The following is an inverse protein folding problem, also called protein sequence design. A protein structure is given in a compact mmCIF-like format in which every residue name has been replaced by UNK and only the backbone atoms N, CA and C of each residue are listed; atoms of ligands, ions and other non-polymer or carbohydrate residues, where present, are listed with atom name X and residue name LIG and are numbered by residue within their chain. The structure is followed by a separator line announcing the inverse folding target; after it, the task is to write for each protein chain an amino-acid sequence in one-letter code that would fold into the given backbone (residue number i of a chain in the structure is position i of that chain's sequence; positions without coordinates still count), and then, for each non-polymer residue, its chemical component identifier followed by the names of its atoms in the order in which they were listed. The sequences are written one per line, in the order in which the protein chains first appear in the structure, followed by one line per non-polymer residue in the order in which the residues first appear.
data_IF_700719776734
#
_entry.id   IF_700719776734
#
_cell.length_a   1.000
_cell.length_b   1.000
_cell.length_c   1.000
_cell.angle_alpha   90.00
_cell.angle_beta   90.00
_cell.angle_gamma   90.00
#
_symmetry.space_group_name_H-M   'P 1'
#
loop_
_entity.id
_entity.type
_entity.pdbx_description
1 polymer ?
#
# COMPACT_ATOMS: atom_id res chain seq x y z
N UNK A 1 50.67 9.27 -20.09
CA UNK A 1 49.94 9.12 -18.70
C UNK A 1 48.94 7.61 -19.46
N UNK A 2 49.45 6.56 -18.68
CA UNK A 2 48.63 5.32 -18.67
C UNK A 2 48.30 5.50 -17.60
N UNK A 3 47.04 5.41 -17.92
CA UNK A 3 45.53 4.99 -16.39
C UNK A 3 45.88 3.31 -15.93
N UNK A 4 46.63 3.23 -15.26
CA UNK A 4 46.24 1.65 -14.40
C UNK A 4 45.47 1.46 -13.49
N UNK A 5 44.68 0.90 -14.24
CA UNK A 5 42.94 0.24 -13.51
C UNK A 5 43.26 -0.84 -12.48
N UNK A 6 43.05 -0.76 -11.01
CA UNK A 6 43.38 -1.37 -10.45
C UNK A 6 42.06 -2.17 -10.14
N UNK A 7 42.45 -3.45 -10.73
CA UNK A 7 41.52 -4.64 -9.98
C UNK A 7 41.19 -4.74 -9.25
N UNK A 8 40.47 -4.26 -7.89
CA UNK A 8 39.73 -4.87 -6.95
C UNK A 8 39.35 -6.82 -7.16
N UNK A 9 40.14 -7.18 -5.69
CA UNK A 9 40.39 -8.93 -5.88
C UNK A 9 38.93 -9.05 -5.51
N UNK A 10 38.27 -10.23 -6.38
CA UNK A 10 36.98 -10.63 -5.84
C UNK A 10 36.42 -10.87 -4.48
N UNK A 11 37.41 -11.39 -3.45
CA UNK A 11 37.62 -11.63 -2.05
C UNK A 11 37.49 -9.90 -1.22
N UNK A 12 38.02 -9.19 -1.69
CA UNK A 12 37.60 -8.18 -0.91
C UNK A 12 36.62 -7.62 -0.76
N UNK A 13 35.90 -7.34 -2.43
CA UNK A 13 34.49 -6.77 -2.10
C UNK A 13 33.66 -7.36 -1.66
N UNK A 14 33.26 -8.70 -1.09
CA UNK A 14 32.37 -9.70 -0.62
C UNK A 14 33.12 -9.21 1.24
N UNK A 15 34.15 -9.21 1.47
CA UNK A 15 34.66 -8.78 3.19
C UNK A 15 33.80 -7.52 3.22
N UNK A 16 34.61 -5.87 1.85
CA UNK A 16 33.44 -4.88 2.34
C UNK A 16 31.65 -4.57 2.34
N UNK A 17 31.65 -5.55 1.68
CA UNK A 17 30.23 -5.56 1.67
C UNK A 17 29.20 -6.58 3.30
N UNK A 18 30.13 -7.30 3.66
CA UNK A 18 29.70 -7.78 4.78
C UNK A 18 29.62 -7.08 5.93
N UNK A 19 31.22 -6.19 5.95
CA UNK A 19 31.27 -4.70 6.72
C UNK A 19 30.35 -3.69 6.91
N UNK A 20 29.43 -3.81 5.40
CA UNK A 20 28.93 -2.34 5.46
C UNK A 20 27.56 -2.75 5.75
N UNK A 21 27.20 -4.33 6.13
CA UNK A 21 26.05 -4.72 6.58
C UNK A 21 25.79 -4.79 8.12
N UNK A 22 27.03 -5.38 8.77
CA UNK A 22 27.18 -5.25 9.98
C UNK A 22 26.96 -4.33 10.50
N UNK A 23 27.83 -2.89 9.94
CA UNK A 23 27.94 -1.64 10.55
C UNK A 23 26.18 -1.01 10.79
N UNK A 24 25.63 -1.07 9.32
CA UNK A 24 24.01 -0.80 8.81
C UNK A 24 22.87 -1.10 9.95
N UNK A 25 22.82 -2.80 9.92
CA UNK A 25 22.77 -3.33 10.98
C UNK A 25 22.58 -2.99 12.65
N UNK A 26 24.09 -2.38 13.00
CA UNK A 26 24.25 -2.14 14.61
C UNK A 26 23.54 -0.61 14.71
N UNK A 27 23.99 -0.04 13.66
CA UNK A 27 23.35 1.57 13.63
C UNK A 27 21.97 1.73 13.80
N UNK A 28 21.53 0.83 12.98
CA UNK A 28 20.09 1.01 13.35
C UNK A 28 19.50 -0.14 14.81
N UNK A 29 19.79 -0.61 14.73
CA UNK A 29 19.87 -1.86 16.60
C UNK A 29 19.96 -0.95 17.74
N UNK A 30 20.54 0.30 17.46
CA UNK A 30 21.39 0.96 18.62
C UNK A 30 20.05 2.33 18.55
N UNK A 31 18.98 2.55 17.54
CA UNK A 31 18.14 3.38 18.09
C UNK A 31 17.04 2.91 18.25
N UNK A 32 16.72 1.16 18.77
CA UNK A 32 15.57 0.74 19.40
C UNK A 32 15.63 0.48 20.48
N UNK A 33 14.52 0.50 21.27
CA UNK A 33 14.36 0.54 22.79
C UNK A 33 14.76 -0.92 23.00
N UNK A 34 15.31 -1.56 24.32
CA UNK A 34 15.67 -2.69 24.56
C UNK A 34 14.39 -4.19 24.45
N UNK A 35 13.29 -3.75 24.24
CA UNK A 35 12.24 -4.93 23.93
C UNK A 35 12.07 -4.79 22.61
N UNK A 36 12.09 -3.49 21.50
CA UNK A 36 12.37 -3.84 20.55
C UNK A 36 13.52 -4.32 19.78
N UNK A 37 14.41 -4.33 20.15
CA UNK A 37 15.67 -5.51 20.13
C UNK A 37 15.40 -6.68 20.39
N UNK A 38 14.54 -6.99 21.07
CA UNK A 38 14.60 -8.19 21.77
C UNK A 38 13.26 -9.03 20.96
N UNK A 39 12.97 -8.32 20.18
CA UNK A 39 11.76 -8.17 19.17
C UNK A 39 12.28 -8.75 17.87
N UNK A 40 13.28 -7.55 17.66
CA UNK A 40 14.15 -7.92 16.25
C UNK A 40 14.76 -8.99 16.12
N UNK A 41 15.82 -9.36 17.38
CA UNK A 41 16.76 -10.49 17.27
C UNK A 41 16.00 -11.95 17.34
N UNK A 42 14.73 -11.87 18.00
CA UNK A 42 14.00 -13.16 18.27
C UNK A 42 13.15 -13.51 16.21
N UNK A 43 12.70 -12.32 15.71
CA UNK A 43 12.71 -12.28 14.31
C UNK A 43 13.73 -12.97 13.30
N UNK A 44 15.25 -11.92 13.66
CA UNK A 44 15.72 -12.86 12.81
C UNK A 44 16.54 -14.20 13.03
N UNK A 45 16.71 -14.34 14.33
CA UNK A 45 16.79 -16.05 14.78
C UNK A 45 16.28 -17.03 14.23
N UNK A 46 14.42 -16.63 14.28
CA UNK A 46 13.12 -16.97 13.60
C UNK A 46 13.55 -17.46 11.97
N UNK A 47 13.71 -16.42 11.44
CA UNK A 47 14.03 -16.16 9.93
C UNK A 47 15.57 -17.43 9.24
N UNK A 48 16.28 -17.37 10.25
CA UNK A 48 17.95 -17.74 10.10
C UNK A 48 17.42 -19.74 10.31
N UNK A 49 16.56 -20.26 11.20
CA UNK A 49 16.41 -21.32 11.79
C UNK A 49 15.38 -21.97 10.35
N UNK A 50 14.26 -21.07 10.03
CA UNK A 50 13.59 -21.44 8.70
C UNK A 50 14.63 -21.80 7.25
N UNK A 51 15.39 -20.95 7.29
CA UNK A 51 16.77 -20.53 6.27
C UNK A 51 17.14 -22.32 6.25
N UNK A 52 17.98 -22.65 7.58
CA UNK A 52 18.35 -23.80 7.63
C UNK A 52 17.70 -25.09 7.68
N UNK A 53 16.49 -25.23 7.62
CA UNK A 53 15.35 -26.13 7.92
C UNK A 53 15.57 -25.95 5.86
N UNK A 54 15.11 -24.86 5.62
CA UNK A 54 15.03 -25.09 3.89
C UNK A 54 15.92 -25.61 3.37
N UNK A 55 17.44 -25.36 3.37
CA UNK A 55 18.72 -25.66 3.25
C UNK A 55 18.80 -27.19 3.32
N UNK A 56 18.47 -28.03 4.27
CA UNK A 56 18.50 -29.95 4.57
C UNK A 56 17.38 -30.34 3.95
N UNK A 57 16.08 -29.45 3.58
CA UNK A 57 15.05 -30.09 2.33
C UNK A 57 16.03 -29.91 0.73
N UNK A 58 16.22 -28.78 0.43
CA UNK A 58 16.74 -28.64 -0.52
C UNK A 58 17.92 -29.82 -1.05
N UNK A 59 18.72 -30.08 0.20
CA UNK A 59 19.78 -30.79 -0.08
C UNK A 59 19.29 -32.52 -0.56
N UNK A 60 18.00 -32.66 0.25
CA UNK A 60 16.95 -33.92 -0.11
C UNK A 60 16.71 -33.98 -1.76
N UNK A 61 16.38 -32.88 -2.54
CA UNK A 61 15.38 -33.10 -3.77
C UNK A 61 16.37 -32.96 -4.78
N UNK A 62 17.61 -32.80 -4.79
CA UNK A 62 18.87 -32.14 -5.62
C UNK A 62 19.41 -33.36 -6.74
N UNK A 63 18.90 -34.26 -6.32
CA UNK A 63 19.53 -36.02 -7.10
C UNK A 63 18.10 -36.44 -8.04
N UNK A 64 16.68 -35.83 -8.25
CA UNK A 64 15.84 -36.05 -9.29
C UNK A 64 15.99 -35.17 -10.33
N UNK A 65 16.85 -33.41 -10.36
CA UNK A 65 16.52 -32.82 -11.44
C UNK A 65 17.51 -31.85 -12.38
N UNK A 66 18.41 -32.83 -12.76
CA UNK A 66 18.99 -33.30 -13.84
C UNK A 66 18.65 -33.55 -15.68
N UNK A 67 17.23 -33.42 -15.69
CA UNK A 67 16.84 -33.48 -17.11
C UNK A 67 15.96 -32.55 -17.64
N UNK A 68 16.07 -30.97 -16.80
CA UNK A 68 15.19 -30.05 -17.95
C UNK A 68 15.71 -28.97 -18.10
N UNK A 69 16.93 -28.58 -18.20
CA UNK A 69 17.70 -27.58 -17.94
C UNK A 69 17.65 -26.65 -19.48
N UNK A 70 17.32 -27.22 -20.88
CA UNK A 70 17.17 -26.49 -22.10
C UNK A 70 15.50 -25.61 -22.37
N UNK A 71 14.92 -25.63 -21.48
CA UNK A 71 13.31 -24.96 -22.13
C UNK A 71 13.53 -23.83 -20.66
N UNK A 72 14.19 -23.16 -19.66
CA UNK A 72 13.77 -22.17 -18.86
C UNK A 72 14.87 -20.84 -19.25
N UNK A 73 14.29 -20.04 -19.78
CA UNK A 73 14.67 -18.49 -20.68
C UNK A 73 13.52 -17.86 -20.88
N UNK A 74 12.20 -18.07 -20.63
CA UNK A 74 11.59 -17.23 -19.89
C UNK A 74 10.88 -16.60 -18.67
N UNK A 75 12.20 -15.66 -18.50
CA UNK A 75 11.94 -14.69 -17.15
C UNK A 75 10.60 -13.79 -17.24
N UNK A 76 9.35 -14.19 -16.71
CA UNK A 76 8.33 -13.19 -16.92
C UNK A 76 8.92 -11.96 -16.18
N UNK A 77 8.71 -11.16 -17.30
CA UNK A 77 9.03 -9.81 -16.57
C UNK A 77 7.32 -9.58 -16.64
N UNK A 78 7.04 -8.32 -15.69
CA UNK A 78 5.62 -7.84 -15.49
C UNK A 78 6.00 -6.46 -15.33
N UNK A 79 5.30 -5.52 -16.13
CA UNK A 79 5.44 -4.48 -16.10
C UNK A 79 4.42 -4.03 -16.21
N UNK A 80 3.53 -3.38 -14.24
CA UNK A 80 2.77 -3.13 -13.74
C UNK A 80 2.68 -1.66 -13.94
N UNK A 81 1.35 -0.68 -14.13
CA UNK A 81 0.92 0.89 -13.78
C UNK A 81 1.48 1.04 -11.93
N UNK A 82 1.76 1.21 -11.31
CA UNK A 82 2.05 1.35 -10.27
C UNK A 82 1.95 3.09 -9.88
N UNK A 83 1.13 3.24 -8.65
CA UNK A 83 0.98 4.74 -8.09
C UNK A 83 1.74 5.06 -6.99
N UNK A 84 1.84 6.30 -7.17
CA UNK A 84 2.86 7.30 -5.69
C UNK A 84 1.85 8.44 -5.62
N UNK A 85 1.58 8.42 -4.69
CA UNK A 85 1.09 9.71 -4.52
C UNK A 85 2.37 10.75 -3.40
N UNK A 86 2.08 11.75 -4.39
CA UNK A 86 3.32 12.71 -3.97
C UNK A 86 2.79 14.58 -3.93
N UNK A 87 3.17 15.26 -2.77
CA UNK A 87 2.57 16.59 -2.44
C UNK A 87 3.56 17.23 -3.41
N UNK A 88 2.83 17.96 -4.35
CA UNK A 88 3.34 18.83 -5.39
C UNK A 88 3.20 20.18 -4.51
N UNK A 89 4.17 20.98 -4.43
CA UNK A 89 4.54 22.07 -3.02
C UNK A 89 3.81 23.03 -4.60
N UNK A 90 4.12 23.57 -5.73
CA UNK A 90 4.14 24.46 -6.48
C UNK A 90 2.45 24.65 -7.23
N UNK A 91 1.83 23.72 -6.48
CA UNK A 91 0.28 24.39 -6.91
C UNK A 91 -0.79 23.58 -5.43
N UNK A 92 0.00 23.32 -4.48
CA UNK A 92 -0.35 23.02 -3.11
C UNK A 92 -1.56 22.09 -2.76
N UNK A 93 -0.82 20.55 -4.37
CA UNK A 93 -2.12 19.64 -3.97
C UNK A 93 -1.33 18.50 -3.96
N UNK A 94 -2.15 17.15 -3.89
CA UNK A 94 -1.41 15.95 -3.84
C UNK A 94 -1.61 15.47 -5.46
N UNK A 95 -0.73 14.68 -5.96
CA UNK A 95 -0.77 14.44 -6.94
C UNK A 95 -0.19 12.75 -7.28
N UNK A 96 -1.06 12.35 -7.75
CA UNK A 96 -1.12 10.36 -8.57
C UNK A 96 -0.34 10.60 -9.82
N UNK A 97 1.50 10.21 -9.37
CA UNK A 97 1.96 9.84 -10.16
C UNK A 97 1.88 8.47 -10.75
N UNK A 98 1.48 8.12 -12.01
CA UNK A 98 1.67 6.91 -12.30
C UNK A 98 3.48 6.75 -12.50
N UNK A 99 3.89 5.33 -12.27
CA UNK A 99 5.35 4.82 -12.35
C UNK A 99 4.91 3.62 -12.28
N UNK A 100 5.86 3.32 -13.67
CA UNK A 100 6.27 1.61 -13.74
C UNK A 100 6.78 1.18 -12.55
N UNK A 101 6.66 -0.26 -12.44
CA UNK A 101 7.00 -0.87 -12.01
C UNK A 101 7.54 -2.28 -12.47
N UNK A 102 8.98 -2.68 -12.50
CA UNK A 102 9.24 -4.06 -12.69
C UNK A 102 8.99 -5.32 -11.86
N UNK A 103 8.27 -6.41 -12.37
CA UNK A 103 8.31 -7.27 -11.19
C UNK A 103 9.13 -8.10 -12.42
N UNK A 104 10.07 -8.94 -11.56
CA UNK A 104 11.02 -9.93 -11.94
C UNK A 104 10.87 -11.59 -11.22
N UNK A 105 10.18 -12.14 -11.70
CA UNK A 105 10.35 -13.83 -11.35
C UNK A 105 12.02 -14.17 -11.77
N UNK A 106 13.19 -14.22 -10.43
CA UNK A 106 13.98 -14.93 -10.71
C UNK A 106 13.84 -16.18 -10.44
N UNK A 107 14.78 -17.19 -11.33
CA UNK A 107 15.12 -18.59 -11.23
C UNK A 107 14.99 -18.76 -9.79
N UNK A 108 15.04 -18.64 -8.94
CA UNK A 108 15.43 -18.61 -7.82
C UNK A 108 14.04 -18.49 -6.60
N UNK A 109 12.83 -18.15 -7.68
CA UNK A 109 11.63 -17.94 -7.39
C UNK A 109 11.05 -16.81 -6.33
N UNK A 110 12.26 -15.85 -6.84
CA UNK A 110 12.00 -14.25 -6.07
C UNK A 110 11.01 -13.37 -6.92
N UNK A 111 10.05 -12.32 -5.94
CA UNK A 111 9.50 -11.25 -6.88
C UNK A 111 10.45 -10.07 -6.46
N UNK A 112 10.97 -9.46 -7.27
CA UNK A 112 11.84 -8.53 -7.48
C UNK A 112 11.20 -6.97 -7.92
N UNK A 113 10.99 -5.90 -7.09
CA UNK A 113 10.24 -4.75 -7.37
C UNK A 113 11.27 -3.87 -7.74
N UNK A 114 10.89 -3.65 -8.89
CA UNK A 114 12.05 -2.06 -9.28
C UNK A 114 11.84 -1.29 -9.73
N UNK A 115 12.23 0.08 -9.24
CA UNK A 115 11.44 1.43 -9.87
C UNK A 115 12.82 2.50 -10.04
N UNK A 116 12.71 2.99 -11.15
CA UNK A 116 14.02 4.10 -11.48
C UNK A 116 15.18 3.58 -11.39
N UNK A 117 15.58 2.06 -11.74
CA UNK A 117 16.74 1.38 -11.88
C UNK A 117 17.54 0.85 -10.47
N UNK A 118 16.74 1.40 -9.29
CA UNK A 118 16.71 0.53 -7.66
C UNK A 118 15.67 -0.33 -7.40
N UNK A 119 16.20 -1.19 -6.97
CA UNK A 119 15.57 -2.57 -6.43
C UNK A 119 14.60 -1.58 -4.86
N UNK A 120 13.52 -1.75 -5.14
CA UNK A 120 12.54 -1.50 -3.44
C UNK A 120 12.33 -2.64 -2.54
N UNK A 121 11.65 -3.82 -3.24
CA UNK A 121 11.87 -4.68 -3.06
C UNK A 121 11.93 -6.36 -3.15
N UNK A 122 12.57 -6.84 -2.48
CA UNK A 122 12.93 -8.53 -3.04
C UNK A 122 11.94 -9.78 -2.10
N UNK A 123 11.28 -10.66 -2.53
CA UNK A 123 10.64 -11.24 -1.46
C UNK A 123 10.59 -12.84 -2.20
N UNK A 124 10.99 -13.31 -1.30
CA UNK A 124 10.52 -15.33 -1.98
C UNK A 124 9.16 -15.75 -1.78
N UNK A 125 8.73 -16.66 -3.50
CA UNK A 125 7.73 -16.60 -3.64
C UNK A 125 7.94 -17.45 -3.21
N UNK A 126 7.17 -18.39 -2.42
CA UNK A 126 6.41 -20.13 -1.72
C UNK A 126 5.34 -20.47 -2.74
N UNK A 127 4.96 -20.12 -3.32
CA UNK A 127 3.30 -20.58 -4.17
C UNK A 127 3.81 -20.51 -5.77
N UNK A 128 3.20 -21.07 -6.67
CA UNK A 128 3.29 -21.06 -7.93
C UNK A 128 2.34 -21.14 -8.89
N UNK A 129 0.81 -21.26 -7.36
CA UNK A 129 -0.38 -21.50 -8.62
C UNK A 129 -1.11 -20.46 -8.44
N UNK A 130 -1.25 -19.58 -9.13
CA UNK A 130 -2.47 -18.98 -9.72
C UNK A 130 -3.27 -17.42 -8.96
N UNK A 131 -2.24 -16.99 -8.02
CA UNK A 131 -3.38 -15.96 -7.56
C UNK A 131 -2.47 -14.88 -6.85
N UNK A 132 -0.93 -14.32 -7.51
CA UNK A 132 -0.34 -13.92 -6.77
C UNK A 132 -0.97 -12.57 -7.07
N UNK A 133 -1.42 -11.62 -5.70
CA UNK A 133 -2.19 -9.83 -5.61
C UNK A 133 -0.85 -9.21 -5.55
N UNK A 134 -0.56 -8.49 -7.15
CA UNK A 134 0.63 -7.51 -6.37
C UNK A 134 0.50 -6.39 -6.03
N UNK A 135 1.28 -5.92 -5.14
CA UNK A 135 1.40 -4.72 -4.34
C UNK A 135 1.20 -3.28 -5.96
N UNK A 136 0.44 -3.26 -5.82
CA UNK A 136 0.67 -1.70 -6.55
C UNK A 136 0.98 -0.48 -6.06
N UNK A 137 1.05 -0.36 -4.76
CA UNK A 137 1.42 0.86 -4.18
C UNK A 137 2.76 0.58 -3.41
N UNK A 138 3.35 1.98 -3.97
CA UNK A 138 5.06 2.26 -4.02
C UNK A 138 5.50 2.24 -2.37
N UNK A 139 4.57 3.06 -1.48
CA UNK A 139 4.73 2.99 -0.09
C UNK A 139 4.70 1.94 0.52
N UNK A 140 3.04 0.67 0.11
CA UNK A 140 3.29 -0.84 0.47
C UNK A 140 4.18 -0.93 0.29
N UNK A 141 4.82 -0.93 -1.15
CA UNK A 141 6.28 -1.94 -1.45
C UNK A 141 7.16 -1.52 -0.34
N UNK A 142 7.66 -0.55 -0.43
CA UNK A 142 8.64 -0.30 0.59
C UNK A 142 8.72 -0.29 2.26
N UNK A 143 7.23 -0.24 2.34
CA UNK A 143 7.36 -0.15 4.25
C UNK A 143 6.50 -1.22 4.76
N UNK A 144 5.95 -1.69 4.25
CA UNK A 144 4.77 -3.07 4.72
C UNK A 144 5.40 -4.39 4.85
N UNK A 145 5.40 -5.12 5.74
CA UNK A 145 5.85 -6.51 6.13
C UNK A 145 4.92 -7.16 6.76
N UNK A 146 4.62 -8.21 6.13
CA UNK A 146 4.43 -9.21 6.76
C UNK A 146 4.84 -10.34 7.44
N UNK A 147 4.19 -10.71 8.90
CA UNK A 147 4.99 -11.93 9.58
C UNK A 147 3.87 -12.93 9.97
N UNK A 148 3.86 -14.12 9.66
CA UNK A 148 3.14 -15.17 10.07
C UNK A 148 3.80 -16.39 10.32
N UNK A 149 3.45 -17.60 10.46
CA UNK A 149 3.72 -19.01 10.30
C UNK A 149 3.55 -19.53 8.84
N UNK A 150 4.58 -20.30 8.44
CA UNK A 150 4.19 -20.84 7.26
C UNK A 150 4.29 -22.72 7.62
N UNK A 151 3.31 -23.16 6.72
CA UNK A 151 3.50 -25.18 6.72
C UNK A 151 4.64 -25.66 6.06
N UNK A 152 4.91 -26.50 6.33
CA UNK A 152 5.57 -27.55 5.59
C UNK A 152 5.48 -27.22 4.06
N UNK A 153 4.03 -27.24 3.23
CA UNK A 153 3.78 -26.86 2.33
C UNK A 153 3.81 -25.51 1.68
N UNK A 154 5.26 -24.68 2.48
CA UNK A 154 4.85 -23.34 2.14
C UNK A 154 3.42 -22.49 2.77
N UNK A 155 2.60 -23.38 2.87
CA UNK A 155 1.20 -22.43 3.14
C UNK A 155 0.75 -21.46 4.11
N UNK A 156 0.43 -20.31 4.01
CA UNK A 156 -0.18 -19.48 4.85
C UNK A 156 -1.06 -20.23 6.77
N UNK A 157 -0.23 -19.82 7.40
CA UNK A 157 -1.12 -20.59 8.70
C UNK A 157 -0.86 -19.47 10.24
N UNK A 158 -1.88 -19.54 11.35
CA UNK A 158 -1.69 -19.49 12.22
C UNK A 158 -2.22 -17.86 12.10
N UNK A 159 -1.56 -17.17 13.33
CA UNK A 159 -1.93 -15.88 13.22
C UNK A 159 -0.86 -14.74 12.33
N UNK A 160 -1.04 -14.26 11.53
CA UNK A 160 -0.49 -12.94 10.58
C UNK A 160 -0.84 -11.71 10.77
N UNK A 161 0.62 -10.78 11.22
CA UNK A 161 0.32 -9.52 11.81
C UNK A 161 1.25 -8.60 10.42
N UNK A 162 1.04 -7.28 10.14
CA UNK A 162 1.48 -6.35 9.50
C UNK A 162 2.28 -5.34 10.33
N UNK A 163 3.44 -4.98 9.89
CA UNK A 163 4.27 -4.50 10.15
C UNK A 163 4.52 -2.56 8.92
N UNK A 164 4.49 -1.59 9.49
CA UNK A 164 4.54 -0.47 8.84
C UNK A 164 5.65 -0.16 9.43
N UNK A 165 6.79 0.36 8.12
CA UNK A 165 8.14 1.09 8.38
C UNK A 165 8.64 0.31 9.98
N UNK A 166 8.62 -1.26 9.67
CA UNK A 166 9.14 -1.72 11.00
C UNK A 166 8.44 -1.93 13.08
N UNK A 167 7.19 -0.85 12.43
CA UNK A 167 6.32 -0.82 13.39
C UNK A 167 4.87 -1.89 13.25
N UNK A 168 4.73 -2.66 14.70
CA UNK A 168 3.31 -3.26 14.34
C UNK A 168 2.19 -2.32 14.30
N UNK A 169 1.36 -2.85 13.26
CA UNK A 169 -0.07 -2.70 12.97
C UNK A 169 -0.69 -3.01 13.18
N UNK A 170 -2.48 -2.64 13.89
CA UNK A 170 -3.83 -3.73 13.98
C UNK A 170 -4.11 -4.23 12.90
N UNK A 171 -3.07 -5.02 11.49
CA UNK A 171 -3.36 -5.08 10.35
C UNK A 171 -3.59 -6.92 10.42
N UNK A 172 -3.94 -7.84 10.12
CA UNK A 172 -4.06 -9.02 9.92
C UNK A 172 -4.97 -9.86 10.58
N UNK A 173 -4.49 -11.13 10.45
CA UNK A 173 -5.55 -12.13 11.53
C UNK A 173 -5.27 -13.17 11.07
N UNK A 174 -6.29 -14.13 11.27
CA UNK A 174 -6.08 -15.95 11.11
C UNK A 174 -6.01 -16.76 10.18
N UNK A 175 -5.10 -17.66 9.50
CA UNK A 175 -5.12 -18.51 8.57
C UNK A 175 -5.05 -19.82 8.94
N UNK A 176 -5.86 -20.82 8.61
CA UNK A 176 -6.50 -21.73 8.93
C UNK A 176 -4.94 -22.94 8.59
N UNK A 177 -5.49 -24.29 8.93
CA UNK A 177 -4.39 -25.20 8.17
C UNK A 177 -4.52 -25.35 6.42
N UNK A 178 -5.52 -24.84 5.76
CA UNK A 178 -6.05 -24.89 4.24
C UNK A 178 -5.77 -23.69 3.84
N UNK A 179 -4.64 -23.06 4.31
CA UNK A 179 -4.36 -21.36 3.99
C UNK A 179 -5.28 -20.16 3.45
N UNK A 180 -6.45 -21.10 4.26
CA UNK A 180 -7.78 -20.05 4.28
C UNK A 180 -7.97 -18.44 5.84
N UNK A 181 -7.89 -17.96 5.53
CA UNK A 181 -8.58 -16.98 6.12
C UNK A 181 -9.75 -17.14 7.00
N UNK A 182 -9.55 -17.09 8.16
CA UNK A 182 -10.62 -17.48 9.03
C UNK A 182 -10.58 -16.06 10.28
N UNK A 183 -12.01 -16.13 10.98
CA UNK A 183 -12.65 -15.08 12.47
C UNK A 183 -12.30 -13.58 11.54
N UNK A 184 -12.13 -12.76 12.99
CA UNK A 184 -11.62 -11.28 12.81
C UNK A 184 -10.48 -11.08 11.74
N UNK A 185 -10.28 -10.13 10.84
CA UNK A 185 -9.85 -9.87 9.76
C UNK A 185 -9.42 -8.05 9.98
N UNK A 186 -7.99 -7.61 9.97
CA UNK A 186 -8.42 -6.09 9.66
C UNK A 186 -7.03 -6.00 8.47
N UNK A 187 -7.73 -5.20 6.99
CA UNK A 187 -7.29 -5.44 6.24
C UNK A 187 -6.62 -4.16 5.78
N UNK A 188 -5.65 -3.66 4.90
CA UNK A 188 -4.96 -2.31 4.77
C UNK A 188 -5.91 -1.54 3.05
N UNK A 189 -6.52 -0.61 3.14
CA UNK A 189 -6.36 -0.09 1.92
C UNK A 189 -5.58 -0.14 0.85
N UNK A 190 -5.79 -0.26 -0.40
CA UNK A 190 -5.03 -0.31 -1.71
C UNK A 190 -4.04 0.94 -1.47
N UNK A 191 -4.28 1.96 -1.44
CA UNK A 191 -3.85 3.05 -1.43
C UNK A 191 -3.18 3.73 0.06
N UNK A 192 -2.97 2.16 1.35
CA UNK A 192 -2.46 3.09 2.01
C UNK A 192 -1.36 3.55 2.41
N UNK A 193 -1.36 4.65 3.08
CA UNK A 193 0.58 4.68 2.75
C UNK A 193 0.12 6.01 4.73
N UNK A 194 1.44 6.64 4.84
CA UNK A 194 1.58 7.76 6.10
C UNK A 194 0.43 8.76 6.41
N UNK A 195 -0.13 9.10 5.45
CA UNK A 195 -1.32 9.95 4.85
C UNK A 195 -2.31 9.84 5.33
N UNK A 196 -2.65 8.53 4.40
CA UNK A 196 -4.22 7.59 4.31
C UNK A 196 -4.08 6.38 5.03
N UNK A 197 -4.08 6.32 6.14
CA UNK A 197 -3.66 4.69 7.36
C UNK A 197 -5.82 4.35 7.22
N UNK A 198 -5.95 4.27 6.13
CA UNK A 198 -7.23 3.67 6.15
C UNK A 198 -7.33 2.21 6.04
N UNK A 199 -7.99 0.86 7.01
CA UNK A 199 -8.30 -0.36 7.23
C UNK A 199 -9.80 -0.83 7.41
N UNK A 200 -9.96 -1.87 6.19
CA UNK A 200 -10.96 -2.65 6.43
C UNK A 200 -10.98 -3.12 7.20
N UNK A 201 -12.16 -3.65 8.45
CA UNK A 201 -12.39 -4.78 9.69
C UNK A 201 -13.52 -5.78 9.54
N UNK A 202 -13.35 -6.59 9.32
CA UNK A 202 -14.70 -7.59 9.11
C UNK A 202 -14.33 -8.90 9.52
N UNK A 203 -15.05 -9.89 8.98
CA UNK A 203 -14.94 -11.28 9.60
C UNK A 203 -14.65 -12.20 8.11
N UNK A 204 -13.61 -13.09 8.15
CA UNK A 204 -13.85 -14.02 7.03
C UNK A 204 -14.06 -15.57 7.47
N UNK A 205 -14.80 -16.06 6.39
CA UNK A 205 -15.08 -17.90 6.64
C UNK A 205 -14.62 -18.52 5.47
N UNK A 206 -13.87 -19.36 5.80
CA UNK A 206 -13.01 -20.32 4.96
C UNK A 206 -12.42 -19.60 3.56
N UNK A 207 -11.76 -18.10 3.83
CA UNK A 207 -11.17 -17.11 2.59
C UNK A 207 -12.25 -16.63 2.27
N UNK A 208 -13.40 -16.26 2.29
CA UNK A 208 -14.33 -15.04 1.83
C UNK A 208 -14.66 -14.29 3.40
N UNK A 209 -15.15 -13.13 2.25
CA UNK A 209 -15.36 -11.98 3.51
C UNK A 209 -17.06 -12.41 4.30
N UNK A 210 -17.03 -12.27 4.76
CA UNK A 210 -18.73 -12.18 5.21
C UNK A 210 -18.95 -11.35 6.58
N UNK A 211 -19.96 -11.02 6.63
CA UNK A 211 -20.55 -9.89 7.36
C UNK A 211 -20.82 -8.55 7.12
N UNK A 212 -20.79 -7.35 8.08
CA UNK A 212 -20.73 -6.08 7.34
C UNK A 212 -19.37 -5.76 7.71
N UNK A 213 -18.46 -5.25 6.50
CA UNK A 213 -16.80 -4.75 6.91
C UNK A 213 -16.74 -3.29 7.16
N UNK A 214 -16.46 -3.10 8.44
CA UNK A 214 -15.90 -1.57 8.71
C UNK A 214 -14.82 -0.87 8.20
N UNK A 215 -15.03 0.31 7.45
CA UNK A 215 -13.90 0.92 7.08
C UNK A 215 -13.64 2.18 8.33
N UNK A 216 -12.07 1.85 8.49
CA UNK A 216 -11.35 2.55 9.75
C UNK A 216 -10.53 3.25 8.90
N UNK A 217 -10.15 5.01 9.70
CA UNK A 217 -9.68 5.71 9.37
C UNK A 217 -8.44 5.97 10.63
N UNK A 218 -7.46 5.81 10.81
CA UNK A 218 -6.42 6.35 11.73
C UNK A 218 -7.07 5.22 13.50
N UNK A 219 -7.29 3.74 12.89
CA UNK A 219 -8.22 2.89 14.09
C UNK A 219 -9.57 4.00 14.43
N UNK A 220 -10.22 4.61 14.00
CA UNK A 220 -11.03 5.49 14.30
C UNK A 220 -12.68 4.47 12.87
N UNK A 221 -13.85 4.38 13.71
CA UNK A 221 -14.69 3.45 12.64
C UNK A 221 -14.82 5.05 12.12
N UNK A 222 -15.42 4.89 10.10
CA UNK A 222 -15.69 5.89 9.59
C UNK A 222 -17.35 5.64 10.01
N UNK A 223 -17.91 5.63 10.90
CA UNK A 223 -19.28 5.53 11.09
C UNK A 223 -19.90 7.18 11.05
N UNK A 224 -19.53 7.84 10.29
CA UNK A 224 -20.48 9.13 10.42
C UNK A 224 -22.14 9.17 9.74
N UNK A 225 -22.97 9.26 10.48
CA UNK A 225 -24.13 9.60 10.48
C UNK A 225 -24.79 10.12 9.09
N UNK A 226 -24.41 9.22 7.69
CA UNK A 226 -25.22 9.85 6.60
C UNK A 226 -26.63 8.47 6.07
N UNK A 227 -27.24 9.35 5.99
CA UNK A 227 -28.56 8.88 5.63
C UNK A 227 -28.53 7.72 4.03
N UNK A 228 -28.86 6.69 3.69
CA UNK A 228 -29.04 5.96 2.64
C UNK A 228 -28.67 6.36 1.03
N UNK A 229 -29.47 7.45 0.85
CA UNK A 229 -29.43 8.10 -0.37
C UNK A 229 -28.04 8.98 -0.77
N UNK A 230 -27.71 9.41 0.64
CA UNK A 230 -25.86 9.67 0.43
C UNK A 230 -24.78 8.67 0.37
N UNK A 231 -25.04 7.41 0.85
CA UNK A 231 -24.20 6.34 0.83
C UNK A 231 -24.20 6.03 -0.64
N UNK A 232 -24.85 5.84 -1.52
CA UNK A 232 -24.61 5.64 -2.70
C UNK A 232 -24.07 6.94 -4.07
N UNK A 233 -24.43 7.83 -3.68
CA UNK A 233 -24.19 9.15 -3.71
C UNK A 233 -21.97 9.46 -3.31
N UNK A 234 -22.20 9.40 -1.98
CA UNK A 234 -20.79 9.39 -2.05
C UNK A 234 -19.72 8.14 -1.64
N UNK A 235 -20.31 7.11 -1.81
CA UNK A 235 -19.66 6.40 -2.33
C UNK A 235 -19.28 5.97 -4.40
N UNK A 236 -20.14 6.28 -4.81
CA UNK A 236 -19.51 6.91 -6.05
C UNK A 236 -18.73 8.22 -6.04
N UNK A 237 -18.84 9.36 -5.12
CA UNK A 237 -18.16 10.43 -5.54
C UNK A 237 -16.91 10.13 -4.23
N UNK A 238 -16.87 8.93 -2.79
CA UNK A 238 -15.64 8.52 -2.69
C UNK A 238 -14.68 7.86 -3.05
N UNK A 239 -15.08 6.80 -4.23
CA UNK A 239 -14.21 6.20 -5.14
C UNK A 239 -13.53 8.00 -5.95
N UNK A 240 -14.42 8.52 -6.56
CA UNK A 240 -13.82 9.86 -7.09
C UNK A 240 -13.14 11.35 -5.70
N UNK A 241 -13.37 10.42 -4.38
CA UNK A 241 -13.02 11.65 -3.23
C UNK A 241 -11.85 10.73 -2.79
N UNK A 242 -11.47 9.47 -2.90
CA UNK A 242 -9.94 8.56 -2.57
C UNK A 242 -9.13 10.01 -2.93
N UNK A 243 -9.62 10.43 -4.01
CA UNK A 243 -8.47 11.69 -4.75
C UNK A 243 -8.63 13.02 -4.27
N UNK A 244 -10.19 13.16 -3.65
CA UNK A 244 -10.54 14.41 -3.41
C UNK A 244 -10.98 13.98 -1.45
N UNK A 245 -10.85 13.51 -0.83
CA UNK A 245 -10.11 13.53 0.68
C UNK A 245 -9.03 13.69 1.08
N UNK A 246 -8.51 12.64 0.39
CA UNK A 246 -6.87 13.28 0.45
C UNK A 246 -6.94 14.43 -0.08
N UNK A 247 -7.41 15.13 -1.17
CA UNK A 247 -7.07 16.83 -1.54
C UNK A 247 -8.01 17.62 -0.73
N UNK A 248 -8.62 17.32 0.38
CA UNK A 248 -9.26 18.00 1.55
C UNK A 248 -8.56 17.71 2.97
N UNK A 249 -8.11 16.60 3.01
CA UNK A 249 -7.07 16.61 4.36
C UNK A 249 -5.88 16.97 3.97
N UNK A 250 -5.35 17.23 2.88
CA UNK A 250 -4.67 17.89 2.31
C UNK A 250 -4.55 19.36 2.81
N UNK A 251 -5.75 19.96 1.72
CA UNK A 251 -6.25 21.76 2.02
C UNK A 251 -6.23 21.68 3.57
N UNK A 252 -7.25 20.81 4.39
CA UNK A 252 -7.08 20.81 5.83
C UNK A 252 -6.05 20.84 6.49
N UNK A 253 -4.85 20.05 6.11
CA UNK A 253 -3.61 20.49 6.93
C UNK A 253 -2.28 21.44 6.46
N UNK A 254 -3.01 22.27 5.06
CA UNK A 254 -2.12 23.25 4.61
C UNK A 254 -2.73 24.73 5.10
N UNK A 255 -4.55 24.55 5.22
CA UNK A 255 -5.11 25.73 5.93
C UNK A 255 -5.51 25.76 6.94
N UNK A 256 -4.79 26.77 7.89
CA UNK A 256 -5.00 26.91 9.19
C UNK A 256 -5.91 27.85 9.09
N UNK A 257 -7.11 27.59 8.70
CA UNK A 257 -8.30 28.13 9.36
C UNK A 257 -9.48 27.44 10.11
N UNK A 258 -9.53 28.00 10.78
CA UNK A 258 -10.49 27.36 12.37
C UNK A 258 -11.79 27.23 11.40
N UNK A 259 -12.55 26.37 12.09
CA UNK A 259 -13.52 25.83 11.82
C UNK A 259 -14.64 26.57 11.17
N UNK A 260 -14.81 27.67 11.61
CA UNK A 260 -15.63 28.71 11.85
C UNK A 260 -15.82 29.57 10.76
N UNK A 261 -14.49 29.97 9.87
CA UNK A 261 -14.38 30.50 8.14
C UNK A 261 -15.04 29.23 7.06
N UNK A 262 -14.81 27.89 7.64
CA UNK A 262 -15.34 26.88 6.36
C UNK A 262 -16.88 27.20 6.63
N UNK A 263 -17.88 27.01 7.75
CA UNK A 263 -18.74 27.40 7.50
C UNK A 263 -19.43 28.73 7.38
N UNK A 264 -18.71 29.84 7.73
CA UNK A 264 -18.69 30.97 6.52
C UNK A 264 -18.81 31.08 4.92
N UNK A 265 -17.68 29.65 4.60
CA UNK A 265 -17.49 29.98 3.15
C UNK A 265 -18.64 28.70 2.55
N UNK A 266 -19.65 28.21 3.02
CA UNK A 266 -20.04 26.87 3.16
C UNK A 266 -21.21 28.11 3.00
N UNK A 267 -21.70 28.92 4.08
CA UNK A 267 -22.94 29.59 4.08
C UNK A 267 -22.87 30.66 2.82
N UNK A 268 -22.02 31.20 2.60
CA UNK A 268 -21.63 32.30 1.50
C UNK A 268 -21.65 31.52 0.16
N UNK A 269 -21.22 30.52 0.00
CA UNK A 269 -21.70 29.38 -1.43
C UNK A 269 -23.11 29.55 -1.25
N UNK A 270 -23.87 29.30 -1.02
CA UNK A 270 -25.65 29.21 -0.74
C UNK A 270 -25.92 30.81 -1.14
N UNK A 271 -25.28 31.76 -0.60
CA UNK A 271 -25.76 33.02 -1.12
C UNK A 271 -25.39 33.28 -2.75
N UNK A 272 -24.26 32.72 -3.01
CA UNK A 272 -23.79 32.56 -4.38
C UNK A 272 -24.17 32.22 -5.25
N UNK A 273 -24.82 30.24 -4.67
CA UNK A 273 -26.24 30.25 -5.60
C UNK A 273 -27.73 30.51 -5.33
N UNK A 274 -28.15 31.30 -4.64
CA UNK A 274 -29.45 31.84 -4.40
C UNK A 274 -29.27 33.21 -4.68
N UNK A 275 -28.60 33.81 -5.14
CA UNK A 275 -28.21 35.03 -6.36
C UNK A 275 -28.20 34.66 -7.42
N UNK A 276 -27.61 33.27 -7.75
CA UNK A 276 -27.76 32.94 -9.17
C UNK A 276 -29.26 33.00 -10.18
N UNK A 277 -30.00 31.98 -8.90
CA UNK A 277 -31.13 31.49 -9.08
C UNK A 277 -31.85 32.88 -8.94
N UNK A 278 -31.52 33.67 -8.51
CA UNK A 278 -32.35 34.94 -8.49
C UNK A 278 -32.40 35.81 -9.30
N UNK A 279 -31.08 35.89 -9.99
CA UNK A 279 -30.46 36.23 -11.28
C UNK A 279 -31.61 35.54 -12.86
N UNK A 280 -31.79 34.65 -12.77
CA UNK A 280 -32.01 33.65 -13.39
C UNK A 280 -33.92 33.96 -13.76
N UNK A 281 -33.85 33.91 -12.42
CA UNK A 281 -35.66 34.05 -12.22
C UNK A 281 -35.64 35.34 -12.81
N UNK A 282 -35.05 36.85 -12.39
CA UNK A 282 -35.45 37.76 -12.94
C UNK A 282 -35.65 38.31 -14.38
N UNK A 283 -34.35 37.20 -15.20
CA UNK A 283 -34.33 37.63 -16.92
C UNK A 283 -35.43 36.52 -17.28
N UNK A 284 -35.47 35.64 -16.82
CA UNK A 284 -37.14 34.73 -17.08
C UNK A 284 -38.36 35.81 -17.24
N UNK A 285 -38.44 36.52 -15.78
CA UNK A 285 -39.41 37.31 -16.31
C UNK A 285 -39.49 38.93 -16.39
N UNK A 286 -38.17 39.13 -17.50
CA UNK A 286 -38.11 39.96 -18.21
C UNK A 286 -38.29 39.43 -19.89
N UNK A 287 -37.67 38.29 -19.78
CA UNK A 287 -38.26 37.43 -21.10
C UNK A 287 -40.07 37.58 -21.71
N UNK A 288 -40.50 37.17 -20.25
CA UNK A 288 -41.96 37.36 -20.55
C UNK A 288 -42.75 38.73 -20.96
N UNK A 289 -41.97 39.48 -19.76
CA UNK A 289 -42.51 40.74 -20.41
C UNK A 289 -41.78 41.64 -21.47
N UNK A 290 -40.97 41.13 -22.14
CA UNK A 290 -40.67 41.29 -23.59
C UNK A 290 -41.22 40.92 -24.45
N UNK A 291 -41.79 39.56 -24.32
CA UNK A 291 -42.88 38.82 -25.17
C UNK A 291 -44.25 39.35 -24.97
N UNK A 292 -44.84 39.58 -23.63
CA UNK A 292 -46.11 40.16 -23.89
C UNK A 292 -45.77 41.90 -24.78
N UNK A 293 -45.05 42.49 -24.41
CA UNK A 293 -44.63 44.07 -24.82
C UNK A 293 -44.70 43.66 -26.54
N UNK A 294 -44.75 43.14 -27.04
CA UNK A 294 -44.05 42.38 -28.48
C UNK A 294 -45.62 42.03 -29.30
N UNK A 295 -46.71 41.90 -28.50
CA UNK A 295 -47.81 40.78 -28.89
C UNK A 295 -49.04 42.11 -28.68
N UNK A 296 -49.00 42.88 -28.02
CA UNK A 296 -49.97 43.82 -27.64
C UNK A 296 -49.31 45.59 -29.36
#
# INVERSE_FOLDING_TARGET
MKQDSIQLNHGMKAEIVEIKYEFLLNYKVNQFSPEQRQQYFAYINLQLKQQQTMSSITLLNTDQQLRSEEEIEKSDIIIEDAVKIHWNIWCGSWQFIKTSIIIKNNKNQELIYIKDHKTLRQEKIFYLRNNFEFMKNVEQINHLTWIGLFSNLNQKIGIWNAYWKLQKIIIGGYYDQCSKKQGKWVEIFENYCDFAKVTYKGQYKNGLKCNIWETLYQNKIMQYQFNEVVQEYMVNKVKKMVYGQICMIIFMMNVKLPFKEIIKMELNKDHGQQNIRNTMNKNLIRQEVDYIMKKG
#
